data_IF_444470588154
#
_entry.id   IF_444470588154
#
_cell.length_a   1.000
_cell.length_b   1.000
_cell.length_c   1.000
_cell.angle_alpha   90.00
_cell.angle_beta   90.00
_cell.angle_gamma   90.00
#
_symmetry.space_group_name_H-M   'P 1'
#
loop_
_entity.id
_entity.type
_entity.pdbx_description
1 polymer ?
#
# COMPACT_ATOMS: atom_id res chain seq x y z
N UNK A 1 64.55 6.81 -5.03
CA UNK A 1 63.39 7.35 -4.78
C UNK A 1 62.38 5.92 -5.46
N UNK A 2 61.81 5.65 -4.46
CA UNK A 2 60.60 4.43 -4.57
C UNK A 2 59.29 4.81 -4.80
N UNK A 3 58.28 5.19 -5.74
CA UNK A 3 57.43 5.69 -5.85
C UNK A 3 56.47 4.38 -5.65
N UNK A 4 55.40 4.52 -4.58
CA UNK A 4 54.70 3.61 -4.21
C UNK A 4 53.33 4.38 -4.96
N UNK A 5 52.74 3.67 -5.70
CA UNK A 5 50.94 3.72 -6.23
C UNK A 5 50.24 3.20 -5.28
N UNK A 6 49.25 4.37 -5.16
CA UNK A 6 48.50 4.11 -4.02
C UNK A 6 46.87 3.82 -4.82
N UNK A 7 46.49 2.79 -4.25
CA UNK A 7 45.46 2.18 -5.67
C UNK A 7 44.41 2.41 -4.47
N UNK A 8 43.12 3.52 -5.15
CA UNK A 8 41.64 3.93 -4.49
C UNK A 8 40.82 2.39 -5.00
N UNK A 9 40.62 2.11 -4.10
CA UNK A 9 39.78 0.92 -3.57
C UNK A 9 38.26 1.52 -3.64
N UNK A 10 37.37 1.27 -4.88
CA UNK A 10 36.01 1.92 -4.88
C UNK A 10 35.26 1.17 -3.91
N UNK A 11 34.84 1.69 -3.21
CA UNK A 11 33.47 0.69 -2.31
C UNK A 11 32.37 1.03 -2.53
N UNK A 12 32.02 -0.39 -2.90
CA UNK A 12 30.23 -0.24 -3.88
C UNK A 12 29.54 0.18 -2.41
N UNK A 13 28.60 0.67 -2.01
CA UNK A 13 27.40 0.98 -1.29
C UNK A 13 26.50 -0.30 -1.73
N UNK A 14 26.38 -1.49 -1.09
CA UNK A 14 25.77 -2.36 -1.65
C UNK A 14 24.60 -1.75 -0.14
N UNK A 15 23.12 -1.58 -0.97
CA UNK A 15 22.05 -1.07 0.03
C UNK A 15 21.62 -2.62 0.42
N UNK A 16 22.16 -2.87 1.60
CA UNK A 16 21.58 -3.91 2.75
C UNK A 16 20.04 -3.58 2.22
N UNK A 17 19.03 -4.73 1.78
CA UNK A 17 17.69 -4.20 1.69
C UNK A 17 17.35 -3.98 3.56
N UNK A 18 16.22 -3.68 3.93
CA UNK A 18 15.66 -3.48 5.11
C UNK A 18 15.55 -4.31 5.87
N UNK A 19 16.08 -4.64 6.82
CA UNK A 19 15.93 -6.17 7.63
C UNK A 19 14.04 -6.20 7.91
N UNK A 20 13.93 -7.35 7.48
CA UNK A 20 12.57 -8.68 7.88
C UNK A 20 12.20 -7.70 9.06
N UNK A 21 11.40 -6.96 9.03
CA UNK A 21 9.69 -6.56 10.57
C UNK A 21 9.71 -7.50 11.19
N UNK A 22 9.78 -8.90 11.02
CA UNK A 22 9.00 -9.89 11.66
C UNK A 22 7.67 -10.21 11.07
N UNK A 23 7.27 -8.99 10.03
CA UNK A 23 5.93 -9.31 9.35
C UNK A 23 5.98 -10.33 8.73
N UNK A 24 5.05 -11.34 8.02
CA UNK A 24 5.15 -12.59 7.16
C UNK A 24 4.74 -11.70 5.53
N UNK A 25 5.97 -12.23 4.64
CA UNK A 25 6.04 -11.77 3.48
C UNK A 25 4.38 -12.17 2.66
N UNK A 26 3.60 -11.19 2.25
CA UNK A 26 3.03 -11.80 1.20
C UNK A 26 2.82 -11.53 0.36
N UNK A 27 2.21 -12.62 -0.89
CA UNK A 27 2.24 -12.22 -2.33
C UNK A 27 0.85 -12.50 -2.64
N UNK A 28 0.19 -12.30 -4.04
CA UNK A 28 -1.02 -12.45 -4.59
C UNK A 28 -1.12 -12.21 -5.52
N UNK A 29 -1.98 -13.57 -6.68
CA UNK A 29 -2.41 -13.54 -8.10
C UNK A 29 -3.89 -13.10 -8.32
N UNK A 30 -4.24 -12.28 -9.20
CA UNK A 30 -5.72 -12.11 -9.16
C UNK A 30 -6.36 -12.95 -10.24
N UNK A 31 -5.34 -13.49 -11.04
CA UNK A 31 -6.57 -14.55 -12.32
C UNK A 31 -5.03 -15.40 -12.22
N UNK A 32 -5.23 -16.93 -11.97
CA UNK A 32 -6.49 -17.19 -11.10
C UNK A 32 -6.03 -16.66 -9.77
N UNK A 33 -7.11 -16.56 -8.81
CA UNK A 33 -7.15 -15.91 -7.43
C UNK A 33 -6.61 -17.17 -6.72
N UNK A 34 -4.85 -16.49 -6.13
CA UNK A 34 -4.01 -17.38 -5.42
C UNK A 34 -3.19 -16.50 -3.98
N UNK A 35 -3.08 -17.05 -3.30
CA UNK A 35 -1.85 -16.60 -1.86
C UNK A 35 -1.43 -16.86 -1.63
N UNK A 36 0.02 -16.51 -1.50
CA UNK A 36 1.68 -16.82 -0.93
C UNK A 36 1.76 -16.02 1.06
N UNK A 37 2.10 -16.71 1.42
CA UNK A 37 2.61 -15.84 2.71
C UNK A 37 3.45 -17.06 3.31
N UNK A 38 4.96 -16.12 3.25
CA UNK A 38 6.37 -16.72 4.17
C UNK A 38 6.68 -15.84 5.03
N UNK A 39 6.45 -16.81 6.28
CA UNK A 39 6.94 -15.95 7.75
C UNK A 39 6.46 -17.13 9.00
N UNK A 40 7.43 -17.03 9.90
CA UNK A 40 7.35 -18.04 10.64
C UNK A 40 7.77 -19.42 10.73
N UNK A 41 8.53 -19.29 10.01
CA UNK A 41 9.45 -21.06 8.94
C UNK A 41 8.59 -21.64 8.35
N UNK A 42 7.31 -20.91 8.14
CA UNK A 42 6.54 -21.66 7.00
C UNK A 42 5.92 -21.07 5.62
N UNK A 43 5.80 -21.81 4.79
CA UNK A 43 5.41 -21.23 3.39
C UNK A 43 4.04 -21.75 2.94
N UNK A 44 2.83 -21.04 3.16
CA UNK A 44 1.90 -21.25 2.61
C UNK A 44 1.20 -20.96 1.22
N UNK A 45 0.48 -21.85 0.57
CA UNK A 45 0.11 -21.36 -0.49
C UNK A 45 -1.81 -21.54 -0.22
N UNK A 46 -2.44 -20.84 -0.37
CA UNK A 46 -3.53 -20.63 -1.00
C UNK A 46 -4.19 -20.22 -2.19
N UNK A 47 -4.87 -21.43 -2.85
CA UNK A 47 -5.99 -20.78 -4.28
C UNK A 47 -6.96 -21.81 -4.53
N UNK A 48 -7.86 -21.44 -5.18
CA UNK A 48 -9.39 -22.15 -5.87
C UNK A 48 -8.80 -23.68 -6.63
N UNK A 49 -7.83 -23.17 -7.42
CA UNK A 49 -7.73 -24.54 -8.35
C UNK A 49 -6.55 -25.48 -7.63
N UNK A 50 -6.22 -25.33 -6.96
CA UNK A 50 -5.66 -26.49 -5.80
C UNK A 50 -5.43 -26.63 -4.57
N UNK A 51 -5.24 -27.64 -3.72
CA UNK A 51 -5.56 -27.64 -2.71
C UNK A 51 -4.45 -26.46 -1.64
N UNK A 52 -4.97 -26.15 -0.65
CA UNK A 52 -3.89 -25.46 0.12
C UNK A 52 -2.42 -26.25 0.70
N UNK A 53 -1.43 -25.92 0.47
CA UNK A 53 0.06 -26.22 0.48
C UNK A 53 0.39 -25.44 1.95
N UNK A 54 1.30 -26.11 3.05
CA UNK A 54 1.66 -25.47 4.01
C UNK A 54 2.85 -26.28 4.04
N UNK A 55 4.11 -25.63 3.89
CA UNK A 55 5.21 -26.45 3.84
C UNK A 55 6.43 -25.51 4.99
N UNK A 56 7.43 -25.34 5.70
CA UNK A 56 8.78 -25.39 6.13
C UNK A 56 9.33 -24.56 4.93
N UNK A 57 9.09 -23.26 5.43
CA UNK A 57 9.76 -22.33 4.39
C UNK A 57 11.52 -22.46 4.59
N UNK A 58 11.84 -22.58 3.09
CA UNK A 58 13.40 -23.21 3.02
C UNK A 58 14.14 -21.88 3.45
N UNK A 59 15.45 -21.84 3.48
CA UNK A 59 16.52 -20.73 3.59
C UNK A 59 16.38 -20.00 1.64
N UNK A 60 16.18 -18.70 1.75
CA UNK A 60 16.15 -18.22 0.40
C UNK A 60 17.43 -18.10 -0.09
N UNK A 61 17.21 -18.29 -1.35
CA UNK A 61 18.48 -18.45 -2.27
C UNK A 61 18.77 -17.01 -3.39
N UNK A 62 19.19 -16.61 -3.80
CA UNK A 62 19.57 -15.82 -4.74
C UNK A 62 18.80 -16.37 -6.14
N UNK A 63 18.28 -15.04 -6.47
CA UNK A 63 17.74 -15.19 -7.88
C UNK A 63 17.43 -14.58 -8.78
N UNK A 64 18.51 -14.09 -9.99
CA UNK A 64 18.72 -12.52 -10.37
C UNK A 64 18.77 -11.14 -9.15
N UNK A 65 17.99 -10.22 -9.30
CA UNK A 65 18.26 -9.67 -8.63
C UNK A 65 16.95 -9.60 -7.17
N UNK A 66 16.41 -10.84 -6.85
CA UNK A 66 15.95 -11.24 -6.06
C UNK A 66 16.18 -12.53 -5.60
N UNK A 67 14.69 -13.07 -4.91
CA UNK A 67 15.32 -14.49 -3.94
C UNK A 67 14.18 -15.58 -4.81
N UNK A 68 14.92 -16.53 -4.18
CA UNK A 68 14.30 -18.24 -4.46
C UNK A 68 13.87 -18.77 -3.28
N UNK A 69 12.36 -19.14 -2.90
CA UNK A 69 12.31 -20.22 -2.25
C UNK A 69 11.56 -21.52 -2.94
N UNK A 70 12.23 -22.57 -2.67
CA UNK A 70 12.19 -23.75 -2.93
C UNK A 70 11.95 -25.00 -2.46
N UNK A 71 10.71 -25.34 -2.26
CA UNK A 71 10.45 -26.52 -1.49
C UNK A 71 10.27 -27.83 -2.17
N UNK A 72 10.26 -28.78 -1.60
CA UNK A 72 9.32 -30.43 -2.28
C UNK A 72 7.98 -30.16 -2.93
N UNK A 73 7.23 -28.97 -2.62
CA UNK A 73 5.59 -29.05 -3.02
C UNK A 73 5.71 -28.22 -4.28
N UNK A 74 6.26 -26.32 -3.86
CA UNK A 74 6.46 -25.51 -5.07
C UNK A 74 7.72 -24.68 -4.52
N UNK A 75 7.68 -23.86 -5.77
CA UNK A 75 8.91 -22.78 -6.05
C UNK A 75 8.51 -21.40 -6.00
N UNK A 76 8.94 -20.48 -5.32
CA UNK A 76 8.10 -18.72 -4.86
C UNK A 76 9.06 -18.47 -5.86
N UNK A 77 9.61 -17.32 -6.86
CA UNK A 77 10.62 -16.45 -7.30
C UNK A 77 10.17 -15.21 -6.96
N UNK A 78 10.64 -14.23 -6.33
CA UNK A 78 10.69 -12.62 -6.06
C UNK A 78 11.04 -12.38 -6.72
N UNK A 79 11.14 -11.26 -7.81
CA UNK A 79 11.75 -10.07 -8.39
C UNK A 79 11.58 -8.53 -7.81
N UNK A 80 11.63 -8.07 -7.13
CA UNK A 80 11.76 -6.62 -7.42
C UNK A 80 11.90 -5.65 -8.70
N UNK A 81 10.78 -5.03 -7.98
CA UNK A 81 10.06 -4.12 -9.32
C UNK A 81 8.60 -4.04 -9.12
N UNK A 82 8.24 -2.63 -9.77
CA UNK A 82 6.81 -2.16 -9.40
C UNK A 82 5.76 -2.92 -10.41
N UNK A 83 4.77 -3.88 -9.47
CA UNK A 83 4.00 -4.85 -9.70
C UNK A 83 2.51 -4.36 -9.67
N UNK A 84 1.62 -4.40 -10.65
CA UNK A 84 0.34 -3.96 -10.82
C UNK A 84 -0.52 -5.60 -10.96
N UNK A 85 -2.08 -5.49 -10.02
CA UNK A 85 -2.54 -6.53 -10.25
C UNK A 85 -3.95 -6.42 -11.10
N UNK A 86 -3.43 -5.51 -12.14
CA UNK A 86 -4.08 -5.06 -13.15
C UNK A 86 -5.98 -4.88 -13.15
N UNK A 87 -6.33 -5.40 -11.75
CA UNK A 87 -7.85 -4.77 -11.22
C UNK A 87 -7.84 -3.38 -9.96
N UNK A 88 -6.61 -3.43 -9.39
CA UNK A 88 -6.96 -2.36 -8.45
C UNK A 88 -5.80 -1.31 -8.60
N UNK A 89 -6.15 0.28 -8.06
CA UNK A 89 -5.38 0.83 -7.90
C UNK A 89 -4.01 0.45 -7.09
N UNK A 90 -3.71 -0.32 -6.50
CA UNK A 90 -2.43 -0.85 -5.88
C UNK A 90 -1.14 -1.24 -6.45
N UNK A 91 -0.16 -0.57 -5.95
CA UNK A 91 1.22 -1.57 -6.87
C UNK A 91 2.04 -1.50 -5.57
N UNK A 92 2.96 -2.84 -5.73
CA UNK A 92 3.07 -3.57 -5.14
C UNK A 92 5.06 -3.83 -5.53
N UNK A 93 5.98 -3.82 -4.45
CA UNK A 93 7.30 -3.62 -4.77
C UNK A 93 7.90 -5.15 -5.81
N UNK A 94 7.18 -5.76 -4.98
CA UNK A 94 7.47 -7.67 -5.69
C UNK A 94 7.05 -7.51 -7.55
N UNK A 95 7.08 -8.27 -7.79
CA UNK A 95 7.00 -9.19 -8.90
C UNK A 95 6.78 -10.65 -8.60
N UNK A 96 5.78 -11.78 -8.32
CA UNK A 96 6.05 -13.26 -8.01
C UNK A 96 5.18 -14.02 -8.61
N UNK A 97 6.29 -15.37 -9.24
CA UNK A 97 6.21 -16.43 -10.15
C UNK A 97 6.02 -17.46 -8.70
N UNK A 98 4.90 -18.71 -8.54
CA UNK A 98 4.69 -19.53 -8.13
C UNK A 98 4.92 -20.73 -9.14
N UNK A 99 5.35 -21.26 -8.92
CA UNK A 99 5.33 -22.75 -9.66
C UNK A 99 5.37 -23.92 -9.16
N UNK A 100 4.40 -25.00 -9.54
CA UNK A 100 4.28 -26.51 -8.74
C UNK A 100 4.44 -27.34 -9.93
N UNK A 101 5.35 -28.50 -9.76
CA UNK A 101 5.33 -29.76 -10.57
C UNK A 101 4.50 -30.23 -11.24
N UNK A 102 4.78 -29.95 -12.66
CA UNK A 102 3.75 -30.44 -13.48
C UNK A 102 3.00 -29.56 -13.68
N UNK A 103 2.59 -28.08 -13.44
CA UNK A 103 1.60 -27.04 -13.70
C UNK A 103 2.09 -26.49 -14.52
N UNK A 104 1.67 -25.93 -15.62
CA UNK A 104 2.06 -24.74 -16.57
C UNK A 104 0.95 -24.07 -16.84
N UNK A 105 0.88 -22.69 -17.39
CA UNK A 105 1.88 -21.77 -16.94
C UNK A 105 1.96 -21.23 -15.26
N UNK A 106 3.12 -21.48 -14.72
CA UNK A 106 3.29 -20.67 -12.87
C UNK A 106 2.12 -19.38 -13.38
N UNK A 107 1.42 -19.51 -12.00
CA UNK A 107 1.15 -18.76 -11.56
C UNK A 107 1.70 -17.19 -11.41
N UNK A 108 1.52 -15.87 -11.64
CA UNK A 108 1.69 -14.83 -11.56
C UNK A 108 1.04 -13.69 -10.97
N UNK A 109 1.82 -12.93 -10.20
CA UNK A 109 1.32 -12.20 -9.04
C UNK A 109 2.38 -11.19 -8.50
N UNK A 110 1.70 -10.28 -7.60
CA UNK A 110 2.82 -8.90 -6.91
C UNK A 110 2.87 -9.82 -5.29
N UNK A 111 3.51 -8.94 -4.79
CA UNK A 111 4.02 -9.35 -3.59
C UNK A 111 4.66 -8.27 -3.18
N UNK A 112 5.04 -8.25 -1.18
CA UNK A 112 5.20 -7.15 -0.42
C UNK A 112 3.96 -6.04 -0.17
N UNK A 113 4.14 -5.54 0.55
CA UNK A 113 3.13 -4.49 1.28
C UNK A 113 2.83 -3.40 0.09
N UNK A 114 1.81 -2.77 0.01
CA UNK A 114 1.54 -2.05 -1.41
C UNK A 114 2.12 -1.08 -1.21
N UNK A 115 2.62 -0.42 -2.10
CA UNK A 115 3.50 0.64 -2.40
C UNK A 115 2.14 1.85 -2.35
N UNK A 116 2.52 3.14 -1.51
CA UNK A 116 2.23 4.33 -1.30
C UNK A 116 1.84 5.13 -3.01
N UNK A 117 0.48 5.46 -3.56
CA UNK A 117 0.19 5.89 -4.64
C UNK A 117 1.67 7.22 -4.53
N UNK A 118 2.20 7.78 -5.67
CA UNK A 118 2.97 8.82 -6.14
C UNK A 118 2.15 9.82 -6.17
N UNK A 119 0.73 10.03 -6.50
CA UNK A 119 -0.45 10.76 -6.93
C UNK A 119 -1.53 10.21 -5.93
N UNK A 120 -1.93 11.51 -5.77
CA UNK A 120 -3.51 11.23 -4.77
C UNK A 120 -4.85 10.48 -5.87
N UNK A 121 -4.46 11.20 -7.18
CA UNK A 121 -5.22 11.29 -8.41
C UNK A 121 -5.47 10.06 -8.80
N UNK A 122 -7.10 9.38 -8.91
CA UNK A 122 -7.12 8.20 -9.07
C UNK A 122 -7.79 7.06 -8.00
N UNK A 123 -7.17 8.10 -6.61
CA UNK A 123 -6.99 6.97 -5.31
C UNK A 123 -8.71 7.01 -4.92
N UNK A 124 -9.14 5.89 -4.05
CA UNK A 124 -10.40 6.23 -3.05
C UNK A 124 -9.58 5.48 -1.57
N UNK A 125 -10.31 6.25 -1.14
CA UNK A 125 -10.17 5.86 0.56
C UNK A 125 -11.43 5.92 1.52
N UNK A 126 -11.13 4.62 2.57
CA UNK A 126 -12.15 4.92 3.80
C UNK A 126 -11.85 5.42 5.10
N UNK A 127 -12.13 6.25 5.14
CA UNK A 127 -12.18 7.66 6.28
C UNK A 127 -11.63 6.47 7.66
N UNK A 128 -10.77 6.03 8.53
CA UNK A 128 -10.94 5.69 9.82
C UNK A 128 -10.63 5.74 11.15
N UNK A 129 -10.08 7.29 10.64
CA UNK A 129 -10.24 8.21 12.14
C UNK A 129 -9.97 9.78 11.51
N UNK A 130 -11.08 11.02 12.54
CA UNK A 130 -11.12 11.78 12.17
C UNK A 130 -10.23 12.34 13.29
N UNK A 131 -9.52 13.17 13.70
CA UNK A 131 -9.25 14.62 14.95
C UNK A 131 -8.21 13.56 16.12
N UNK A 132 -8.61 12.28 15.74
CA UNK A 132 -8.32 11.13 16.96
C UNK A 132 -8.96 10.24 17.33
N UNK A 133 -10.38 10.71 16.50
CA UNK A 133 -11.68 9.82 16.79
C UNK A 133 -11.82 8.93 15.67
N UNK A 134 -11.88 7.45 16.46
CA UNK A 134 -12.15 6.12 14.91
C UNK A 134 -13.87 6.44 14.58
N UNK A 135 -13.45 6.49 13.66
CA UNK A 135 -14.85 6.04 12.80
C UNK A 135 -14.84 4.91 11.62
N UNK A 136 -15.96 4.65 11.54
CA UNK A 136 -16.17 3.65 10.15
C UNK A 136 -17.76 3.69 9.74
N UNK A 137 -17.64 2.85 9.00
CA UNK A 137 -18.72 3.01 7.42
C UNK A 137 -18.65 3.45 6.70
N UNK A 138 -20.05 3.24 5.86
CA UNK A 138 -20.46 3.93 4.19
C UNK A 138 -19.85 5.18 4.23
N UNK A 139 -20.45 5.96 5.10
CA UNK A 139 -20.54 7.65 5.60
C UNK A 139 -19.09 8.29 5.57
N UNK A 140 -17.85 7.53 5.55
CA UNK A 140 -16.89 7.57 6.27
C UNK A 140 -15.91 7.49 4.91
N UNK A 141 -15.68 8.52 3.94
CA UNK A 141 -14.97 7.75 2.54
C UNK A 141 -14.26 9.09 1.92
N UNK A 142 -13.34 9.14 1.11
CA UNK A 142 -12.87 10.27 0.01
C UNK A 142 -12.03 9.68 -1.18
N UNK A 143 -12.51 10.51 -1.90
CA UNK A 143 -11.67 9.98 -3.39
C UNK A 143 -11.58 10.69 -3.96
N UNK A 144 -10.17 10.82 -5.07
CA UNK A 144 -9.63 11.88 -5.52
C UNK A 144 -9.71 11.16 -7.27
N UNK A 145 -10.16 12.35 -7.79
CA UNK A 145 -10.53 12.00 -8.99
C UNK A 145 -9.91 13.03 -9.87
N UNK A 146 -8.80 12.84 -10.88
CA UNK A 146 -8.33 14.06 -11.45
C UNK A 146 -7.88 15.21 -10.01
N UNK A 147 -8.55 16.46 -10.40
CA UNK A 147 -7.90 17.72 -9.49
C UNK A 147 -9.06 17.83 -8.48
N UNK A 148 -10.08 16.98 -8.80
CA UNK A 148 -10.76 17.29 -7.88
C UNK A 148 -11.44 16.05 -6.07
N UNK A 149 -11.46 16.23 -5.24
CA UNK A 149 -12.07 15.29 -3.75
C UNK A 149 -13.21 15.90 -3.79
N UNK A 150 -13.66 14.75 -3.69
CA UNK A 150 -14.90 14.55 -3.26
C UNK A 150 -15.33 13.55 -1.61
N UNK A 151 -16.33 13.19 -1.27
CA UNK A 151 -16.59 12.37 -0.51
C UNK A 151 -17.69 12.45 0.52
N UNK A 152 -17.69 12.20 2.13
CA UNK A 152 -18.38 11.79 3.24
C UNK A 152 -17.72 11.94 4.19
N UNK A 153 -17.72 12.39 5.19
CA UNK A 153 -17.05 12.57 6.27
C UNK A 153 -18.15 12.57 7.86
N UNK A 154 -19.26 11.66 7.37
CA UNK A 154 -20.12 11.67 8.44
C UNK A 154 -21.53 12.04 7.77
N UNK A 155 -21.92 13.71 8.22
CA UNK A 155 -23.13 14.05 7.75
C UNK A 155 -23.75 14.18 6.45
N UNK A 156 -22.44 15.65 6.02
CA UNK A 156 -22.73 15.57 4.21
C UNK A 156 -21.99 15.46 3.52
N UNK A 157 -22.22 15.28 2.29
CA UNK A 157 -21.30 15.23 1.42
C UNK A 157 -20.54 16.29 0.76
N UNK A 158 -19.30 16.05 0.83
CA UNK A 158 -18.71 17.29 0.18
C UNK A 158 -17.80 17.56 -0.88
N UNK A 159 -17.55 17.86 -1.97
CA UNK A 159 -16.60 18.02 -2.56
C UNK A 159 -15.97 19.28 -2.97
N UNK A 160 -14.71 19.48 -3.93
CA UNK A 160 -13.79 20.53 -4.22
C UNK A 160 -12.96 20.68 -5.28
N UNK A 161 -12.15 21.52 -5.59
CA UNK A 161 -10.76 20.81 -6.14
C UNK A 161 -9.59 20.94 -5.50
N UNK A 162 -8.32 20.12 -5.25
CA UNK A 162 -7.38 20.09 -4.77
C UNK A 162 -5.86 20.00 -5.89
N UNK A 163 -5.21 20.63 -5.20
CA UNK A 163 -3.47 20.54 -5.83
C UNK A 163 -2.63 19.69 -4.76
N UNK A 164 -2.02 19.03 -5.15
CA UNK A 164 -1.08 18.04 -4.83
C UNK A 164 0.39 18.91 -5.61
N UNK A 165 1.65 19.58 -4.26
CA UNK A 165 2.83 19.66 -4.66
C UNK A 165 3.85 18.83 -3.53
N UNK A 166 4.29 17.37 -4.43
CA UNK A 166 4.74 16.62 -3.03
C UNK A 166 3.97 16.13 -2.07
N UNK A 167 4.39 16.43 -1.47
CA UNK A 167 3.81 15.91 0.12
C UNK A 167 2.48 17.10 0.75
N UNK A 168 2.66 18.11 0.17
CA UNK A 168 1.63 19.05 0.70
C UNK A 168 0.25 19.20 -0.34
N UNK A 169 -0.67 18.75 0.26
CA UNK A 169 -2.06 18.96 -0.38
C UNK A 169 -3.19 20.21 -0.14
N UNK A 170 -3.25 21.16 -0.74
CA UNK A 170 -3.97 22.11 -0.77
C UNK A 170 -5.23 21.90 -1.42
N UNK A 171 -6.61 21.67 -0.62
CA UNK A 171 -8.25 21.72 -0.77
C UNK A 171 -8.49 23.11 -1.19
N UNK A 172 -8.98 23.36 -1.84
CA UNK A 172 -9.66 24.48 -2.94
C UNK A 172 -11.57 24.37 -2.76
N UNK A 173 -12.08 25.39 -2.56
CA UNK A 173 -13.66 25.88 -2.69
C UNK A 173 -14.47 24.48 -2.27
N UNK A 174 -13.73 23.89 -1.16
CA UNK A 174 -14.70 22.68 -0.56
C UNK A 174 -16.02 22.98 -0.17
N UNK A 175 -17.29 22.48 -0.91
CA UNK A 175 -18.50 22.85 -0.68
C UNK A 175 -19.19 21.56 -0.10
N UNK A 176 -20.22 21.65 0.82
CA UNK A 176 -20.54 20.83 1.69
C UNK A 176 -22.62 21.09 1.31
N UNK A 177 -22.89 20.08 1.37
CA UNK A 177 -24.11 20.00 1.41
C UNK A 177 -25.19 20.16 3.10
N UNK A 178 -25.93 20.59 3.37
CA UNK A 178 -26.81 21.32 4.10
C UNK A 178 -27.34 20.31 5.30
N UNK A 179 -27.36 19.38 4.74
CA UNK A 179 -28.46 17.85 6.03
C UNK A 179 -28.07 18.02 7.22
N UNK A 180 -29.55 18.02 8.17
CA UNK A 180 -28.90 17.28 9.67
C UNK A 180 -28.93 15.88 9.90
N UNK A 181 -28.46 15.47 10.37
CA UNK A 181 -27.84 14.02 10.58
C UNK A 181 -27.83 13.74 11.99
N UNK A 182 -28.40 12.52 12.73
CA UNK A 182 -28.58 12.26 14.55
C UNK A 182 -27.04 11.73 14.59
N UNK A 183 -26.76 11.47 16.09
CA UNK A 183 -25.76 10.86 16.10
C UNK A 183 -24.31 12.25 15.57
N UNK A 184 -23.04 11.38 15.70
CA UNK A 184 -22.00 11.90 15.49
C UNK A 184 -21.30 12.95 14.26
N UNK A 185 -22.63 12.75 13.15
CA UNK A 185 -21.59 12.82 12.36
C UNK A 185 -21.72 14.17 11.67
N UNK A 186 -22.46 15.26 12.61
CA UNK A 186 -21.75 16.89 12.23
C UNK A 186 -20.68 17.07 12.90
N UNK A 187 -20.34 16.55 13.55
CA UNK A 187 -19.22 16.99 14.50
C UNK A 187 -18.02 16.41 13.77
N UNK A 188 -17.76 15.23 13.33
CA UNK A 188 -17.25 14.59 12.38
C UNK A 188 -16.52 15.37 11.44
N UNK A 189 -17.82 15.83 10.54
CA UNK A 189 -17.99 15.94 9.33
C UNK A 189 -17.19 18.05 9.18
N UNK A 190 -17.20 18.83 10.37
CA UNK A 190 -16.60 20.34 11.02
C UNK A 190 -15.52 19.86 11.03
N UNK A 191 -15.00 18.55 12.11
CA UNK A 191 -13.61 18.43 12.17
C UNK A 191 -12.90 18.19 10.96
N UNK A 192 -13.44 17.44 10.09
CA UNK A 192 -12.77 17.25 8.98
C UNK A 192 -12.98 18.12 8.03
N UNK A 193 -13.61 19.30 7.92
CA UNK A 193 -13.51 20.81 7.34
C UNK A 193 -12.42 21.73 8.11
N UNK A 194 -12.00 21.56 9.41
CA UNK A 194 -10.91 22.51 10.29
C UNK A 194 -9.78 22.04 9.95
N UNK A 195 -9.65 20.56 9.29
CA UNK A 195 -8.38 19.89 9.15
C UNK A 195 -7.90 20.26 7.78
N UNK A 196 -8.84 20.01 6.76
CA UNK A 196 -8.63 20.40 5.48
C UNK A 196 -8.45 21.94 5.35
N UNK A 197 -9.06 22.73 6.01
CA UNK A 197 -8.97 24.13 5.48
C UNK A 197 -7.78 24.74 5.18
N UNK A 198 -6.79 24.20 5.36
CA UNK A 198 -5.15 24.96 4.51
C UNK A 198 -4.56 23.72 4.01
N UNK A 199 -3.20 23.97 4.27
CA UNK A 199 -2.25 23.42 3.66
C UNK A 199 -2.32 21.93 4.71
N UNK A 200 -2.50 20.40 4.05
CA UNK A 200 -2.14 18.99 4.42
C UNK A 200 -0.98 18.78 4.25
N UNK A 201 -0.38 18.44 5.16
CA UNK A 201 0.98 17.02 5.14
C UNK A 201 0.64 15.90 4.63
N UNK A 202 0.65 15.18 3.24
CA UNK A 202 0.52 13.74 3.15
C UNK A 202 1.45 12.84 3.75
N UNK A 203 1.09 11.93 4.49
CA UNK A 203 1.96 10.81 4.70
C UNK A 203 1.04 9.38 4.46
N UNK A 204 2.33 8.32 4.34
CA UNK A 204 1.90 6.79 3.97
C UNK A 204 2.47 6.37 5.09
N UNK A 205 1.91 6.38 6.27
CA UNK A 205 2.48 4.99 7.68
C UNK A 205 2.67 3.81 7.30
N UNK A 206 1.69 3.13 6.06
CA UNK A 206 1.68 2.01 5.28
C UNK A 206 1.45 2.91 3.89
N UNK A 207 1.43 1.80 2.79
CA UNK A 207 1.31 2.15 1.53
C UNK A 207 -0.22 1.97 1.07
N UNK A 208 -1.06 1.19 1.82
CA UNK A 208 -2.58 1.55 1.91
C UNK A 208 -2.82 2.40 3.19
N UNK A 209 -2.10 2.93 4.07
CA UNK A 209 -2.62 4.12 5.32
C UNK A 209 -2.35 5.72 4.53
N UNK A 210 -3.46 5.97 3.84
CA UNK A 210 -3.04 7.54 4.04
C UNK A 210 -3.57 8.35 5.21
N UNK A 211 -2.26 9.15 5.85
CA UNK A 211 -2.47 10.32 6.60
C UNK A 211 -2.44 11.93 6.20
N UNK A 212 -3.50 12.60 6.52
CA UNK A 212 -3.47 13.39 5.99
C UNK A 212 -3.44 14.69 7.34
N UNK A 213 -2.37 15.22 7.24
CA UNK A 213 -2.18 16.07 8.96
C UNK A 213 -2.44 17.75 8.47
N UNK A 214 -3.63 17.99 9.30
CA UNK A 214 -3.80 19.78 9.04
C UNK A 214 -3.44 20.38 10.05
N UNK A 215 -3.34 21.70 10.38
CA UNK A 215 -3.36 22.73 11.89
C UNK A 215 -4.10 22.35 12.79
N UNK A 216 -5.36 21.45 12.11
CA UNK A 216 -6.20 21.58 13.61
C UNK A 216 -6.68 19.95 13.85
N UNK A 217 -5.28 19.36 13.09
CA UNK A 217 -5.48 17.69 13.62
C UNK A 217 -5.01 17.24 12.34
N UNK A 218 -5.26 15.50 12.89
CA UNK A 218 -5.13 14.40 11.68
C UNK A 218 -6.19 13.82 11.11
N UNK A 219 -6.17 13.09 9.63
CA UNK A 219 -6.90 12.28 8.90
C UNK A 219 -6.35 11.08 8.64
N UNK A 220 -7.18 9.89 9.12
CA UNK A 220 -6.30 8.90 8.70
C UNK A 220 -7.23 7.49 7.77
N UNK A 221 -6.93 7.44 6.41
CA UNK A 221 -7.82 6.81 5.58
C UNK A 221 -6.84 5.52 4.96
N UNK A 222 -7.82 4.58 5.35
CA UNK A 222 -7.38 2.99 4.76
C UNK A 222 -7.69 3.08 3.15
N UNK A 223 -6.75 2.64 2.21
CA UNK A 223 -7.09 2.20 0.80
C UNK A 223 -7.98 1.71 0.56
N UNK A 224 -9.15 2.13 -0.01
CA UNK A 224 -10.41 1.28 -0.39
C UNK A 224 -10.16 0.55 -1.80
N UNK A 225 -10.62 -0.80 -2.03
CA UNK A 225 -10.40 -1.83 -3.20
C UNK A 225 -11.24 -1.27 -4.30
#
# INVERSE_FOLDING_TARGET
>A
MRMIALGLLLAGCATVPPADDGEPYRARGTEPFWSVTIGGGRMVYEGLDQPRVDVPAPAPRPFGAGRRYESAAFTVDISPGPCSDGMSDFTYPDSVRVAFEGAEPPLMGCGGEPLPPETLAGTNWSIVEIGGEGVSGELYHLSFSGDRISGRAGCNRFSGGYRQNGETLTVGGLAMTRMACPGPGMTHERRFGEIVSGPVRIGFPAGDMLELTGAAGTIRARRAM
#
